data_IF_755662524563
#
_entry.id   IF_755662524563
#
_cell.length_a   1.000
_cell.length_b   1.000
_cell.length_c   1.000
_cell.angle_alpha   90.00
_cell.angle_beta   90.00
_cell.angle_gamma   90.00
#
_symmetry.space_group_name_H-M   'P 1'
#
loop_
_entity.id
_entity.type
_entity.pdbx_description
1 polymer ?
#
# COMPACT_ATOMS: atom_id res chain seq x y z
N UNK A 1 24.80 2.22 -10.07
CA UNK A 1 24.84 0.61 -9.91
C UNK A 1 25.51 1.41 -8.22
N UNK A 2 24.54 0.90 -7.33
CA UNK A 2 24.89 2.00 -5.91
C UNK A 2 25.31 -0.04 -5.27
N UNK A 3 26.29 -0.22 -4.48
CA UNK A 3 26.34 -1.61 -3.52
C UNK A 3 26.37 -1.25 -2.61
N UNK A 4 25.94 -2.21 -1.66
CA UNK A 4 25.52 -2.46 0.02
C UNK A 4 26.50 -1.68 0.71
N UNK A 5 27.36 -1.61 0.51
CA UNK A 5 28.54 -0.28 1.19
C UNK A 5 28.43 0.94 1.16
N UNK A 6 27.49 1.42 -0.59
CA UNK A 6 27.75 2.43 -0.66
C UNK A 6 26.68 3.23 0.26
N UNK A 7 25.69 2.74 1.11
CA UNK A 7 24.23 3.27 1.46
C UNK A 7 24.68 3.18 2.96
N UNK A 8 24.57 4.65 3.06
CA UNK A 8 24.81 5.27 4.77
C UNK A 8 23.74 4.66 5.89
N UNK A 9 24.14 4.44 6.89
CA UNK A 9 23.27 3.97 7.88
C UNK A 9 21.83 4.58 8.72
N UNK A 10 22.29 6.16 7.79
CA UNK A 10 21.14 7.04 8.24
C UNK A 10 19.94 7.11 7.17
N UNK A 11 20.26 6.60 5.98
CA UNK A 11 19.83 6.61 4.74
C UNK A 11 18.30 6.47 4.70
N UNK A 12 17.08 7.73 4.27
CA UNK A 12 15.98 7.93 4.36
C UNK A 12 15.41 8.55 3.26
N UNK A 13 14.52 8.16 2.30
CA UNK A 13 13.86 8.25 1.03
C UNK A 13 12.44 8.53 1.39
N UNK A 14 11.67 9.64 0.63
CA UNK A 14 10.27 9.68 0.93
C UNK A 14 10.24 9.27 -0.36
N UNK A 15 9.37 8.06 -0.92
CA UNK A 15 8.56 7.88 -2.14
C UNK A 15 7.73 8.32 -2.43
N UNK A 16 7.02 9.29 -1.74
CA UNK A 16 5.27 10.10 -2.72
C UNK A 16 4.30 9.40 -1.71
N UNK A 17 3.32 10.07 -2.07
CA UNK A 17 2.36 9.84 -1.46
C UNK A 17 1.21 9.32 -2.68
N UNK A 18 -0.16 8.44 -2.49
CA UNK A 18 -1.15 7.46 -2.74
C UNK A 18 -2.55 7.86 -1.66
N UNK A 19 -3.30 8.39 -2.52
CA UNK A 19 -4.28 8.27 -2.07
C UNK A 19 -5.49 7.56 -2.46
N UNK A 20 -5.71 6.13 -1.20
CA UNK A 20 -6.78 5.54 -1.48
C UNK A 20 -8.49 5.91 -1.40
N UNK A 21 -9.06 5.37 -2.52
CA UNK A 21 -10.54 5.89 -2.19
C UNK A 21 -11.49 4.72 -2.10
N UNK A 22 -12.58 4.77 -1.56
CA UNK A 22 -13.20 3.31 -1.26
C UNK A 22 -13.70 2.50 -2.35
N UNK A 23 -13.70 3.12 -3.58
CA UNK A 23 -14.18 2.17 -4.70
C UNK A 23 -12.75 1.61 -5.02
N UNK A 24 -11.72 1.66 -5.08
CA UNK A 24 -10.73 0.98 -5.16
C UNK A 24 -10.32 0.23 -4.28
N UNK A 25 -10.66 0.37 -3.00
CA UNK A 25 -10.16 -0.22 -2.24
C UNK A 25 -10.81 -2.07 -2.26
N UNK A 26 -12.39 -1.45 -2.76
CA UNK A 26 -13.38 -2.69 -3.02
C UNK A 26 -12.82 -3.52 -4.19
N UNK A 27 -12.46 -2.44 -5.70
CA UNK A 27 -12.51 -3.23 -6.56
C UNK A 27 -11.34 -3.99 -6.53
N UNK A 28 -10.24 -3.95 -5.94
CA UNK A 28 -8.79 -4.60 -5.33
C UNK A 28 -9.47 -5.94 -4.90
N UNK A 29 -10.35 -5.73 -3.66
CA UNK A 29 -10.36 -7.03 -2.32
C UNK A 29 -11.27 -7.66 -3.30
N UNK A 30 -11.91 -7.38 -4.44
CA UNK A 30 -12.76 -8.29 -5.05
C UNK A 30 -11.98 -9.55 -5.84
N UNK A 31 -11.11 -9.16 -6.29
CA UNK A 31 -10.35 -9.90 -6.92
C UNK A 31 -9.14 -10.89 -5.94
N UNK A 32 -8.54 -9.93 -5.00
CA UNK A 32 -7.18 -10.81 -4.74
C UNK A 32 -7.62 -10.78 -3.13
N UNK A 33 -8.46 -9.95 -2.19
CA UNK A 33 -8.89 -10.25 -0.69
C UNK A 33 -9.92 -9.90 -0.26
N UNK A 34 -10.98 -10.34 -0.98
CA UNK A 34 -12.38 -10.59 -0.77
C UNK A 34 -13.10 -11.19 0.95
N UNK A 35 -12.18 -10.28 1.85
CA UNK A 35 -12.67 -10.60 3.39
C UNK A 35 -14.13 -9.36 3.41
N UNK A 36 -14.94 -9.53 4.05
CA UNK A 36 -15.96 -8.28 4.20
C UNK A 36 -15.57 -6.55 4.66
N UNK A 37 -14.80 -6.82 5.60
CA UNK A 37 -14.45 -5.40 5.78
C UNK A 37 -13.57 -5.09 4.95
N UNK A 38 -13.28 -5.26 3.58
CA UNK A 38 -12.46 -4.96 2.43
C UNK A 38 -13.16 -4.60 1.19
N UNK A 39 -14.73 -5.53 1.04
CA UNK A 39 -15.93 -5.70 0.20
C UNK A 39 -17.15 -4.46 0.57
N UNK A 40 -17.45 -4.75 1.76
CA UNK A 40 -18.73 -4.25 2.05
C UNK A 40 -18.72 -3.18 2.98
N UNK A 41 -18.95 -2.13 2.95
CA UNK A 41 -19.18 -1.26 3.78
C UNK A 41 -19.85 -1.46 5.10
N UNK A 42 -21.18 -1.88 5.28
CA UNK A 42 -21.69 -2.38 6.02
C UNK A 42 -21.32 -3.47 7.25
N UNK A 43 -20.96 -4.82 6.63
CA UNK A 43 -19.74 -5.35 7.49
C UNK A 43 -18.90 -5.06 7.69
N UNK A 44 -17.96 -4.00 7.24
CA UNK A 44 -16.91 -3.33 7.86
C UNK A 44 -17.16 -2.76 9.13
N UNK A 45 -18.82 -2.08 8.88
CA UNK A 45 -18.63 -1.23 10.42
C UNK A 45 -19.31 -2.21 11.52
N UNK A 46 -19.15 -3.19 11.03
CA UNK A 46 -19.72 -4.60 12.37
C UNK A 46 -18.42 -5.10 13.03
N UNK A 47 -17.46 -4.70 11.75
CA UNK A 47 -15.81 -5.51 12.09
C UNK A 47 -15.09 -4.64 12.99
N UNK A 48 -14.17 -5.27 13.83
CA UNK A 48 -13.26 -4.53 14.27
C UNK A 48 -12.71 -3.58 13.71
N UNK A 49 -12.49 -3.07 12.52
CA UNK A 49 -12.29 -1.96 12.10
C UNK A 49 -13.09 -0.54 11.86
N UNK A 50 -14.30 -1.02 12.32
CA UNK A 50 -15.52 -0.18 12.45
C UNK A 50 -16.13 0.72 11.19
N UNK A 51 -15.05 0.22 9.90
CA UNK A 51 -15.57 0.97 8.66
C UNK A 51 -14.51 -0.17 7.24
N UNK A 52 -14.74 0.48 6.31
CA UNK A 52 -13.87 0.05 5.18
C UNK A 52 -12.62 0.42 5.41
N UNK A 53 -11.54 -0.90 5.33
CA UNK A 53 -10.33 -0.62 5.26
C UNK A 53 -9.17 -1.29 3.97
N UNK A 54 -8.26 -0.69 3.28
CA UNK A 54 -7.45 -1.45 2.56
C UNK A 54 -7.08 -2.87 3.02
N UNK A 55 -7.22 -3.77 1.70
CA UNK A 55 -6.17 -4.94 2.55
C UNK A 55 -4.66 -4.19 2.12
N UNK A 56 -4.25 -4.94 2.91
CA UNK A 56 -2.71 -4.93 3.51
C UNK A 56 -1.84 -5.45 1.57
N UNK A 57 -2.11 -6.50 0.80
CA UNK A 57 -2.13 -6.50 -0.21
C UNK A 57 -2.11 -5.41 -1.17
N UNK A 58 -3.52 -4.46 -0.81
CA UNK A 58 -3.35 -3.99 -2.21
C UNK A 58 -2.48 -2.28 -1.47
N UNK A 59 -1.89 -2.64 0.25
CA UNK A 59 -1.27 -1.29 0.12
C UNK A 59 0.29 -1.67 0.09
N UNK A 60 0.64 -2.81 -0.06
CA UNK A 60 1.86 -3.25 -0.50
C UNK A 60 2.15 -3.37 -2.43
N UNK A 61 1.26 -3.20 -3.01
CA UNK A 61 0.93 -3.35 -4.32
C UNK A 61 1.39 -1.33 -4.53
N UNK A 62 0.44 -0.71 -3.42
CA UNK A 62 0.69 0.37 -3.76
C UNK A 62 2.13 1.33 -3.53
N UNK A 63 2.89 0.59 -2.14
CA UNK A 63 4.02 0.94 -1.65
C UNK A 63 4.89 0.82 -2.77
N UNK A 64 5.04 -0.66 -3.41
CA UNK A 64 6.10 -0.83 -4.53
C UNK A 64 5.90 0.16 -5.67
N UNK A 65 4.65 0.72 -6.25
CA UNK A 65 4.54 1.57 -7.12
C UNK A 65 5.40 2.91 -6.99
N UNK A 66 4.73 3.33 -5.60
CA UNK A 66 5.78 4.48 -4.89
C UNK A 66 7.42 4.53 -5.29
N UNK A 67 7.70 3.15 -4.39
CA UNK A 67 9.28 2.86 -4.26
C UNK A 67 10.05 2.70 -5.82
N UNK A 68 9.06 2.09 -6.87
CA UNK A 68 9.90 2.30 -8.05
C UNK A 68 9.59 3.49 -8.96
N UNK A 69 8.25 4.45 -8.15
CA UNK A 69 8.40 5.61 -9.21
C UNK A 69 9.04 6.71 -8.76
N UNK A 70 9.50 7.11 -7.43
CA UNK A 70 10.26 7.82 -6.87
C UNK A 70 11.50 8.20 -7.59
N UNK A 71 12.18 9.32 -6.93
CA UNK A 71 13.52 10.05 -8.53
C UNK A 71 14.96 9.04 -7.80
N UNK A 72 14.57 9.46 -6.19
CA UNK A 72 15.98 9.03 -5.57
C UNK A 72 16.04 7.63 -5.12
N UNK A 73 16.54 6.94 -6.45
CA UNK A 73 16.13 5.24 -6.15
C UNK A 73 18.02 5.09 -5.58
N UNK A 74 17.59 4.03 -4.75
CA UNK A 74 18.28 3.08 -3.90
C UNK A 74 18.87 1.54 -5.43
N UNK A 75 19.46 2.46 -6.54
CA UNK A 75 19.83 1.64 -7.32
C UNK A 75 20.53 -0.14 -6.78
N UNK A 76 20.20 -0.63 -6.47
CA UNK A 76 20.58 -2.51 -6.49
C UNK A 76 20.28 -2.50 -7.69
#
# INVERSE_FOLDING_TARGET
MHFFDDIPDDYRSVVGTWTLTGDAIVDFAADWDPQPFHTDAAAAAESVFGGLVASSAHLFAVCTRLFFDHEDRIQV
#
